data_IF_244138253214
#
_entry.id   IF_244138253214
#
_cell.length_a   1.000
_cell.length_b   1.000
_cell.length_c   1.000
_cell.angle_alpha   90.00
_cell.angle_beta   90.00
_cell.angle_gamma   90.00
#
_symmetry.space_group_name_H-M   'P 1'
#
loop_
_entity.id
_entity.type
_entity.pdbx_description
1 polymer ?
#
# COMPACT_ATOMS: atom_id res chain seq x y z
N UNK A 1 -10.07 -14.23 -5.57
CA UNK A 1 -10.11 -13.40 -6.58
C UNK A 1 -8.73 -12.79 -6.02
N UNK A 2 -9.11 -11.58 -4.72
CA UNK A 2 -8.51 -10.74 -4.47
C UNK A 2 -6.64 -11.15 -3.97
N UNK A 3 -6.65 -12.24 -3.44
CA UNK A 3 -5.37 -13.18 -3.37
C UNK A 3 -4.38 -13.25 -4.62
N UNK A 4 -5.45 -13.58 -5.69
CA UNK A 4 -4.37 -14.05 -6.92
C UNK A 4 -3.84 -12.88 -7.33
N UNK A 5 -4.58 -11.51 -7.30
CA UNK A 5 -4.31 -10.33 -7.49
C UNK A 5 -3.30 -9.39 -6.75
N UNK A 6 -2.99 -9.68 -5.57
CA UNK A 6 -2.19 -9.08 -4.62
C UNK A 6 -1.11 -10.43 -4.57
N UNK A 7 -0.80 -11.34 -4.94
CA UNK A 7 0.33 -12.11 -5.22
C UNK A 7 1.09 -12.01 -6.20
N UNK A 8 0.37 -11.74 -7.65
CA UNK A 8 0.98 -11.21 -8.42
C UNK A 8 1.54 -9.68 -8.73
N UNK A 9 0.43 -8.71 -7.75
CA UNK A 9 1.24 -7.72 -7.60
C UNK A 9 2.88 -7.81 -7.17
N UNK A 10 2.47 -7.76 -6.05
CA UNK A 10 3.67 -8.71 -5.28
C UNK A 10 4.56 -9.22 -6.06
N UNK A 11 4.40 -9.95 -6.43
CA UNK A 11 5.49 -10.75 -7.39
C UNK A 11 6.15 -10.33 -8.71
N UNK A 12 5.51 -9.08 -9.28
CA UNK A 12 6.21 -8.20 -10.36
C UNK A 12 6.35 -6.69 -9.50
N UNK A 13 5.96 -6.51 -8.39
CA UNK A 13 6.36 -5.18 -7.86
C UNK A 13 7.25 -5.13 -7.00
N UNK A 14 7.81 -5.99 -6.30
CA UNK A 14 8.72 -6.37 -5.13
C UNK A 14 9.87 -6.51 -5.95
N UNK A 15 10.54 -6.95 -6.87
CA UNK A 15 11.62 -7.43 -7.60
C UNK A 15 12.15 -5.87 -7.94
N UNK A 16 11.80 -4.67 -8.49
CA UNK A 16 11.99 -3.52 -8.37
C UNK A 16 11.96 -2.70 -7.85
N UNK A 17 11.63 -2.84 -6.95
CA UNK A 17 11.60 -2.13 -5.41
C UNK A 17 13.22 -2.91 -4.85
N UNK A 18 12.91 -4.18 -4.63
CA UNK A 18 14.78 -4.61 -4.45
C UNK A 18 15.60 -4.18 -5.07
N UNK A 19 15.33 -4.26 -6.28
CA UNK A 19 16.46 -3.60 -7.14
C UNK A 19 17.02 -2.66 -7.21
N UNK A 20 15.74 -1.12 -6.83
CA UNK A 20 16.32 0.13 -6.69
C UNK A 20 16.92 0.35 -4.77
N UNK A 21 16.49 -0.51 -4.08
CA UNK A 21 16.82 -0.12 -3.24
C UNK A 21 18.46 -0.77 -2.83
N UNK A 22 18.76 -2.02 -3.69
CA UNK A 22 20.02 -2.66 -3.88
C UNK A 22 21.02 -1.47 -4.44
N UNK A 23 20.89 -1.00 -5.77
CA UNK A 23 21.76 -0.66 -6.98
C UNK A 23 21.67 1.03 -6.42
N UNK A 24 20.94 1.32 -6.18
CA UNK A 24 20.84 3.10 -5.84
C UNK A 24 20.20 3.78 -4.57
N UNK A 25 20.05 2.90 -3.84
CA UNK A 25 20.33 3.29 -2.47
C UNK A 25 18.66 3.38 -1.96
N UNK A 26 18.64 4.16 -0.71
CA UNK A 26 17.37 4.40 0.11
C UNK A 26 16.88 5.98 -0.72
N UNK A 27 17.39 6.70 -0.75
CA UNK A 27 17.74 7.95 -1.74
C UNK A 27 16.29 7.97 -3.12
N UNK A 28 17.16 7.12 -3.50
CA UNK A 28 16.15 6.82 -5.07
C UNK A 28 14.76 6.08 -4.64
N UNK A 29 15.15 5.20 -3.66
CA UNK A 29 13.48 4.23 -3.71
C UNK A 29 12.74 4.82 -3.10
N UNK A 30 12.94 6.38 -2.77
CA UNK A 30 11.59 6.85 -1.99
C UNK A 30 11.59 8.39 -2.72
N UNK A 31 12.31 8.98 -3.28
CA UNK A 31 12.33 9.99 -3.80
C UNK A 31 12.16 10.39 -5.81
N UNK A 32 12.94 9.34 -6.05
CA UNK A 32 12.68 8.85 -7.67
C UNK A 32 11.61 8.06 -8.15
N UNK A 33 10.63 8.88 -8.88
CA UNK A 33 9.42 8.05 -9.60
C UNK A 33 9.71 6.96 -10.73
N UNK A 34 10.94 6.41 -10.90
CA UNK A 34 11.07 5.49 -11.51
C UNK A 34 10.20 4.69 -12.03
N UNK A 35 9.81 3.82 -10.89
CA UNK A 35 8.46 2.59 -11.13
C UNK A 35 7.36 2.85 -12.20
N UNK A 36 7.16 4.28 -12.29
CA UNK A 36 6.35 4.56 -13.19
C UNK A 36 6.31 5.05 -14.15
N UNK A 37 7.84 5.94 -14.27
CA UNK A 37 8.45 6.17 -15.86
C UNK A 37 9.12 5.51 -16.77
N UNK A 38 9.52 4.22 -16.27
CA UNK A 38 10.64 4.04 -16.66
C UNK A 38 9.85 2.19 -16.69
N UNK A 39 9.41 1.78 -16.02
CA UNK A 39 9.07 0.08 -15.62
C UNK A 39 7.30 0.86 -16.22
N UNK A 40 6.75 0.33 -17.57
CA UNK A 40 5.58 -0.06 -17.56
C UNK A 40 4.97 -1.13 -17.07
N UNK A 41 5.64 -1.91 -16.58
CA UNK A 41 4.89 -2.85 -15.52
C UNK A 41 4.82 -2.37 -14.61
N UNK A 42 5.82 -1.99 -13.57
CA UNK A 42 5.34 -1.51 -12.71
C UNK A 42 4.78 -0.08 -12.66
N UNK A 43 4.10 0.61 -13.36
CA UNK A 43 3.04 1.77 -14.06
C UNK A 43 1.91 1.15 -13.82
N UNK A 44 1.78 -0.17 -14.50
CA UNK A 44 0.49 -1.01 -14.93
C UNK A 44 -0.29 -1.36 -13.45
N UNK A 45 0.84 -1.96 -12.45
CA UNK A 45 0.45 -2.73 -11.69
C UNK A 45 -0.05 -1.86 -10.31
N UNK A 46 0.95 -0.40 -10.47
CA UNK A 46 0.78 0.73 -9.72
C UNK A 46 -0.97 1.01 -10.35
N UNK A 47 -1.55 1.24 -10.91
CA UNK A 47 -2.71 1.84 -11.61
C UNK A 47 -3.75 1.04 -11.30
N UNK A 48 -3.26 -0.19 -11.29
CA UNK A 48 -4.14 -1.61 -10.76
C UNK A 48 -4.44 -1.36 -9.50
N UNK A 49 -3.33 -1.32 -8.55
CA UNK A 49 -3.53 -0.97 -6.86
C UNK A 49 -4.73 -0.06 -6.87
N UNK A 50 -4.57 1.08 -7.53
CA UNK A 50 -5.45 2.30 -7.28
C UNK A 50 -6.37 1.95 -7.81
N UNK A 51 -6.70 1.15 -8.54
CA UNK A 51 -7.93 0.61 -9.10
C UNK A 51 -8.74 -0.41 -8.06
N UNK A 52 -7.93 -1.03 -7.34
CA UNK A 52 -8.33 -2.43 -6.57
C UNK A 52 -9.16 -1.61 -5.21
N UNK A 53 -8.83 -0.47 -4.75
CA UNK A 53 -9.53 0.52 -3.85
C UNK A 53 -10.72 0.15 -4.32
N UNK A 54 -11.37 0.47 -5.57
CA UNK A 54 -12.52 1.05 -5.71
C UNK A 54 -13.71 -0.76 -5.22
N UNK A 55 -13.18 -1.85 -6.09
CA UNK A 55 -14.10 -2.69 -5.68
C UNK A 55 -13.49 -2.87 -3.88
N UNK A 56 -12.57 -2.74 -3.39
CA UNK A 56 -12.74 -3.13 -1.91
C UNK A 56 -13.68 -2.23 -1.22
N UNK A 57 -14.12 -1.07 -1.49
CA UNK A 57 -15.05 -0.17 -1.42
C UNK A 57 -16.26 -0.55 -1.41
N UNK A 58 -16.57 -1.14 -2.95
CA UNK A 58 -17.82 -1.77 -2.99
C UNK A 58 -17.95 -3.26 -2.04
N UNK A 59 -17.24 -3.86 -1.28
CA UNK A 59 -17.57 -4.77 -0.53
C UNK A 59 -18.51 -4.35 0.63
N UNK A 60 -17.82 -3.17 1.31
CA UNK A 60 -18.16 -2.00 2.11
C UNK A 60 -19.79 -1.99 1.71
N UNK A 61 -20.09 -1.06 1.07
CA UNK A 61 -21.16 -0.73 0.00
C UNK A 61 -22.64 -2.14 0.03
N UNK A 62 -22.05 -3.13 -0.14
CA UNK A 62 -22.76 -4.72 0.10
C UNK A 62 -23.12 -4.89 1.62
N UNK A 63 -22.07 -4.82 2.20
CA UNK A 63 -22.39 -4.81 3.51
C UNK A 63 -23.46 -4.03 4.32
N UNK A 64 -23.28 -2.75 3.89
CA UNK A 64 -24.16 -1.45 4.33
C UNK A 64 -25.56 -2.25 3.72
N UNK A 65 -25.55 -2.21 2.79
CA UNK A 65 -26.69 -2.93 1.60
C UNK A 65 -27.55 -3.91 2.14
N UNK A 66 -26.75 -5.22 2.97
CA UNK A 66 -27.37 -6.34 3.59
C UNK A 66 -27.58 -5.99 5.01
N UNK A 67 -27.40 -4.71 5.28
CA UNK A 67 -28.14 -4.02 6.84
C UNK A 67 -26.65 -4.74 8.26
N UNK A 68 -26.01 -5.41 8.17
CA UNK A 68 -24.70 -5.87 8.82
C UNK A 68 -23.81 -4.37 9.46
N UNK A 69 -23.51 -4.43 10.79
CA UNK A 69 -23.29 -3.64 11.40
C UNK A 69 -21.70 -3.21 10.75
N UNK A 70 -21.58 -2.36 10.84
CA UNK A 70 -19.69 -1.84 10.05
C UNK A 70 -19.13 -1.09 10.82
N UNK A 71 -18.21 -2.04 11.32
CA UNK A 71 -17.14 -1.13 12.30
C UNK A 71 -16.84 -0.01 11.75
N UNK A 72 -16.58 1.03 12.58
CA UNK A 72 -16.14 2.55 12.40
C UNK A 72 -15.04 2.13 11.59
N UNK A 73 -14.17 2.02 12.05
CA UNK A 73 -12.28 1.82 11.77
C UNK A 73 -12.44 1.42 9.75
N UNK A 74 -13.18 0.56 9.49
CA UNK A 74 -13.23 -0.64 8.33
C UNK A 74 -13.72 0.18 7.52
N UNK A 75 -15.13 1.26 7.35
CA UNK A 75 -15.35 2.00 6.33
C UNK A 75 -14.31 3.32 6.42
N UNK A 76 -14.07 3.57 7.72
CA UNK A 76 -13.02 4.95 7.27
C UNK A 76 -12.03 4.44 6.69
N UNK A 77 -11.28 3.44 6.97
CA UNK A 77 -9.90 3.12 6.55
C UNK A 77 -10.08 3.17 4.96
N UNK A 78 -11.42 2.29 4.38
CA UNK A 78 -11.51 1.73 3.04
C UNK A 78 -11.51 3.33 2.35
N UNK A 79 -12.14 4.34 2.93
CA UNK A 79 -12.49 5.95 2.18
C UNK A 79 -11.46 5.88 1.79
N UNK A 80 -10.69 6.46 2.98
CA UNK A 80 -9.40 7.25 3.57
C UNK A 80 -8.45 6.91 2.16
N UNK A 81 -8.10 5.37 2.18
CA UNK A 81 -6.87 5.18 1.51
C UNK A 81 -7.14 5.13 0.24
N UNK A 82 -8.92 4.95 -0.14
CA UNK A 82 -9.10 5.56 -1.83
C UNK A 82 -8.35 6.43 -1.93
N UNK A 83 -9.14 7.91 -1.12
CA UNK A 83 -8.90 9.01 -1.84
C UNK A 83 -7.31 9.26 -1.54
N UNK A 84 -6.48 9.14 -0.59
CA UNK A 84 -4.81 8.97 -0.72
C UNK A 84 -4.26 8.27 -2.04
N UNK A 85 -4.35 7.09 -2.19
CA UNK A 85 -4.21 6.44 -3.48
C UNK A 85 -4.20 7.06 -4.40
N UNK A 86 -5.97 7.27 -4.54
CA UNK A 86 -6.20 8.43 -6.01
C UNK A 86 -5.54 9.45 -6.25
N UNK A 87 -4.97 10.59 -5.19
CA UNK A 87 -4.53 11.90 -4.81
C UNK A 87 -3.25 11.63 -5.45
N UNK A 88 -2.03 10.40 -4.62
CA UNK A 88 -0.40 9.93 -4.35
C UNK A 88 -0.65 10.04 -6.02
N UNK A 89 -1.20 9.04 -6.59
CA UNK A 89 -0.65 8.74 -7.85
C UNK A 89 -0.91 9.33 -8.84
N UNK A 90 -2.27 10.52 -9.11
CA UNK A 90 -2.53 11.77 -9.71
C UNK A 90 -0.94 12.79 -9.28
N UNK A 91 -0.37 12.89 -8.13
CA UNK A 91 0.99 13.73 -8.03
C UNK A 91 2.16 12.59 -8.61
N UNK A 92 2.10 11.36 -9.23
CA UNK A 92 3.08 10.42 -9.17
C UNK A 92 4.27 10.94 -8.24
N UNK A 93 3.55 10.79 -6.91
CA UNK A 93 4.90 10.62 -5.73
C UNK A 93 5.28 9.24 -5.70
N UNK A 94 6.86 9.47 -5.41
CA UNK A 94 8.00 8.54 -5.53
C UNK A 94 7.53 7.47 -4.29
N UNK A 95 7.64 8.11 -3.14
CA UNK A 95 7.24 7.28 -2.03
C UNK A 95 6.00 6.30 -1.86
N UNK A 96 5.24 6.52 -3.01
CA UNK A 96 3.66 5.60 -3.20
C UNK A 96 4.27 4.03 -2.79
N UNK A 97 5.54 4.13 -3.79
CA UNK A 97 5.99 2.46 -4.54
C UNK A 97 6.18 1.71 -3.12
N UNK A 98 6.67 2.20 -2.00
CA UNK A 98 6.95 1.62 -1.14
C UNK A 98 5.56 1.10 -0.38
N UNK A 99 4.38 1.60 -0.39
CA UNK A 99 3.48 1.54 0.62
C UNK A 99 2.48 0.50 -0.52
N UNK A 100 2.32 0.52 -1.93
CA UNK A 100 1.99 -0.35 -2.88
C UNK A 100 2.15 -1.81 -2.48
N UNK A 101 3.94 -2.26 -2.62
CA UNK A 101 4.68 -3.23 -2.27
C UNK A 101 4.69 -3.85 -1.29
N UNK A 102 4.76 -3.19 -0.13
CA UNK A 102 4.03 -3.72 1.52
C UNK A 102 2.81 -3.84 1.14
N UNK A 103 2.15 -3.26 0.77
CA UNK A 103 0.60 -3.61 0.74
C UNK A 103 0.08 -4.91 0.36
N UNK A 104 0.54 -4.65 -1.24
CA UNK A 104 0.62 -6.09 -1.93
C UNK A 104 1.38 -7.17 -1.13
N UNK A 105 2.29 -7.25 -0.49
CA UNK A 105 2.92 -8.10 0.04
C UNK A 105 2.40 -8.77 1.70
N UNK A 106 1.86 -7.70 2.10
CA UNK A 106 0.87 -8.20 3.10
C UNK A 106 -0.51 -9.00 3.21
N UNK A 107 -1.05 -8.21 1.82
CA UNK A 107 -2.56 -8.61 1.35
C UNK A 107 -2.56 -10.17 0.73
N UNK A 108 -1.26 -10.01 -0.01
CA UNK A 108 -1.81 -11.84 -0.65
C UNK A 108 -1.17 -12.80 0.41
N UNK A 109 -0.02 -12.36 1.91
CA UNK A 109 -0.75 -13.50 2.41
C UNK A 109 -1.78 -13.32 3.77
N UNK A 110 -2.59 -12.19 3.87
CA UNK A 110 -3.94 -12.44 4.21
C UNK A 110 -5.10 -12.67 3.39
N UNK A 111 -5.20 -12.71 2.53
CA UNK A 111 -6.25 -13.12 1.45
C UNK A 111 -5.82 -14.80 1.00
N UNK A 112 -4.87 -14.99 1.09
CA UNK A 112 -4.60 -16.38 0.80
C UNK A 112 -5.05 -17.28 2.25
N UNK A 113 -4.56 -16.64 3.31
CA UNK A 113 -5.48 -17.20 4.97
C UNK A 113 -6.70 -16.88 4.75
N UNK A 114 -7.62 -15.96 4.35
CA UNK A 114 -8.76 -16.36 4.19
C UNK A 114 -9.37 -17.12 2.73
N UNK A 115 -8.62 -17.39 1.79
CA UNK A 115 -9.15 -18.36 1.11
C UNK A 115 -8.97 -19.59 1.41
N UNK A 116 -7.74 -20.19 1.98
CA UNK A 116 -7.71 -21.11 3.01
C UNK A 116 -8.83 -21.64 3.52
N UNK A 117 -9.25 -20.86 4.79
CA UNK A 117 -10.09 -20.38 5.71
C UNK A 117 -11.74 -20.75 4.83
N UNK A 118 -11.98 -20.11 4.12
CA UNK A 118 -13.27 -20.05 2.93
C UNK A 118 -12.77 -22.04 2.03
N UNK A 119 -12.06 -22.57 1.46
CA UNK A 119 -11.55 -23.93 1.54
C UNK A 119 -11.82 -24.63 2.57
N UNK A 120 -12.48 -24.23 3.85
CA UNK A 120 -12.99 -25.41 4.57
C UNK A 120 -11.39 -25.85 5.42
N UNK A 121 -10.25 -25.16 5.04
CA UNK A 121 -8.82 -25.51 5.65
C UNK A 121 -8.69 -24.91 7.14
N UNK A 122 -8.60 -25.22 8.26
CA UNK A 122 -8.18 -25.04 9.11
C UNK A 122 -7.22 -24.81 9.56
N UNK A 123 -6.59 -22.93 9.00
CA UNK A 123 -5.32 -22.74 9.24
C UNK A 123 -5.03 -22.63 11.04
N UNK A 124 -3.71 -22.82 11.87
CA UNK A 124 -3.59 -22.82 12.66
C UNK A 124 -3.71 -21.23 13.46
N UNK A 125 -3.66 -20.72 14.38
CA UNK A 125 -4.20 -19.50 14.92
C UNK A 125 -2.62 -18.64 15.02
N UNK A 126 -1.55 -19.27 15.04
CA UNK A 126 -0.40 -19.04 14.29
C UNK A 126 -0.44 -18.29 13.06
N UNK A 127 -0.71 -18.33 12.09
CA UNK A 127 -0.85 -17.86 10.86
C UNK A 127 -2.08 -16.79 11.09
N UNK A 128 -2.84 -16.55 11.63
CA UNK A 128 -3.90 -15.41 12.10
C UNK A 128 -2.64 -14.27 12.63
N UNK A 129 -1.92 -14.66 13.86
CA UNK A 129 -1.18 -13.68 14.57
C UNK A 129 0.33 -13.20 13.59
N UNK A 130 1.03 -14.04 12.72
CA UNK A 130 1.91 -13.72 11.79
C UNK A 130 1.07 -12.65 10.98
N UNK A 131 0.01 -12.79 10.36
CA UNK A 131 -1.09 -11.59 9.79
C UNK A 131 -1.14 -10.44 10.71
N UNK A 132 -1.11 -10.29 11.71
CA UNK A 132 -1.76 -8.87 12.41
C UNK A 132 -0.29 -8.51 12.77
N UNK A 133 0.82 -9.67 12.73
CA UNK A 133 2.36 -8.69 13.01
C UNK A 133 2.23 -8.09 11.70
N UNK A 134 2.08 -8.99 10.75
CA UNK A 134 2.59 -7.90 9.79
C UNK A 134 1.92 -6.81 9.15
N UNK A 135 0.72 -6.72 9.82
CA UNK A 135 -0.35 -5.61 9.29
C UNK A 135 0.44 -4.50 10.33
N UNK A 136 0.89 -4.62 11.64
CA UNK A 136 1.40 -3.47 11.94
C UNK A 136 2.88 -3.53 11.84
N UNK A 137 3.89 -4.22 11.78
CA UNK A 137 4.60 -3.71 10.68
C UNK A 137 5.05 -2.94 9.38
N UNK A 138 3.71 -3.22 9.10
CA UNK A 138 3.45 -2.28 7.67
C UNK A 138 2.64 -0.94 8.37
N UNK A 139 2.64 -0.77 9.18
CA UNK A 139 2.16 0.51 9.61
C UNK A 139 3.51 1.22 10.12
N UNK A 140 4.11 0.59 11.17
CA UNK A 140 5.41 1.22 11.26
C UNK A 140 6.38 1.41 10.79
N UNK A 141 6.91 0.92 9.21
CA UNK A 141 7.03 1.15 7.76
C UNK A 141 7.03 2.45 7.47
N UNK A 142 5.64 2.64 7.03
CA UNK A 142 4.91 3.45 6.57
C UNK A 142 5.34 4.77 7.43
N UNK A 143 5.03 4.37 8.61
CA UNK A 143 5.78 5.98 9.06
C UNK A 143 7.07 6.15 8.92
N UNK A 144 7.71 5.41 8.85
CA UNK A 144 9.24 5.36 8.54
C UNK A 144 9.69 6.05 7.16
N UNK A 145 9.07 5.34 6.72
CA UNK A 145 8.93 6.05 4.59
C UNK A 145 8.44 7.54 4.99
N UNK A 146 7.41 7.72 5.36
CA UNK A 146 6.83 8.96 5.62
C UNK A 146 7.63 10.37 6.04
N UNK A 147 8.65 9.75 7.13
CA UNK A 147 9.69 10.77 7.87
C UNK A 147 10.77 10.74 7.30
N UNK A 148 11.52 9.49 6.56
CA UNK A 148 12.43 9.50 5.76
C UNK A 148 12.14 10.48 4.63
N UNK A 149 11.15 10.51 3.76
CA UNK A 149 10.58 11.51 2.81
C UNK A 149 10.28 12.99 3.13
N UNK A 150 10.34 12.87 4.18
CA UNK A 150 10.39 13.95 5.32
C UNK A 150 11.82 15.22 5.13
N UNK A 151 12.53 13.99 5.54
CA UNK A 151 14.05 14.49 5.86
C UNK A 151 14.57 14.65 4.23
N UNK A 152 14.32 13.68 3.58
CA UNK A 152 15.55 13.85 2.51
C UNK A 152 14.74 15.29 1.51
N UNK A 153 13.06 15.18 1.54
CA UNK A 153 12.77 16.45 1.01
C UNK A 153 13.23 18.03 1.45
N UNK A 154 13.74 18.03 3.16
CA UNK A 154 14.34 19.00 3.50
C UNK A 154 16.00 19.21 3.40
N UNK A 155 16.37 18.09 3.16
CA UNK A 155 17.85 18.01 2.91
C UNK A 155 18.35 18.46 1.32
N UNK A 156 17.92 17.53 0.86
CA UNK A 156 17.90 17.92 -0.75
C UNK A 156 17.18 18.68 -1.59
N UNK A 157 16.76 19.31 -1.19
CA UNK A 157 15.49 20.38 -1.80
C UNK A 157 14.26 19.66 -2.79
N UNK A 158 13.13 20.44 -3.65
CA UNK A 158 12.45 19.95 -3.97
C UNK A 158 12.32 19.85 -4.92
N UNK A 159 13.29 20.50 -5.81
CA UNK A 159 13.44 19.37 -7.11
C UNK A 159 13.92 18.32 -7.82
N UNK A 160 14.88 17.74 -6.23
CA UNK A 160 15.55 16.71 -6.64
C UNK A 160 15.22 14.94 -5.66
N UNK A 161 13.56 15.86 -5.16
CA UNK A 161 12.81 14.67 -5.17
C UNK A 161 11.20 14.63 -4.87
N UNK A 162 10.64 13.62 -6.12
CA UNK A 162 9.10 14.21 -6.45
C UNK A 162 8.32 13.39 -5.18
N UNK A 163 8.28 14.16 -4.48
CA UNK A 163 6.89 14.27 -3.69
C UNK A 163 6.48 15.61 -2.79
N UNK A 164 5.31 15.88 -2.87
CA UNK A 164 4.81 17.15 -2.55
C UNK A 164 4.24 17.07 -0.99
N UNK A 165 4.43 18.20 -0.31
CA UNK A 165 4.25 18.41 1.28
C UNK A 165 3.04 18.19 1.68
N UNK A 166 2.32 18.48 0.81
CA UNK A 166 0.72 18.07 0.95
C UNK A 166 0.39 16.33 0.73
N UNK A 167 1.23 15.67 0.27
CA UNK A 167 1.21 14.38 0.31
C UNK A 167 1.34 13.82 1.65
N UNK A 168 3.09 13.96 2.02
CA UNK A 168 3.59 13.68 2.98
C UNK A 168 1.94 14.09 4.35
N UNK A 169 2.12 15.36 4.36
CA UNK A 169 1.41 15.66 5.51
C UNK A 169 -0.31 15.14 5.33
N UNK A 170 -0.89 14.53 4.41
CA UNK A 170 -2.19 13.67 3.84
C UNK A 170 -1.55 12.37 4.85
N UNK A 171 -0.46 11.83 4.06
CA UNK A 171 0.19 10.55 4.77
C UNK A 171 -0.18 10.40 5.89
N UNK A 172 0.78 11.16 6.96
CA UNK A 172 0.92 11.40 8.18
C UNK A 172 -0.40 11.36 8.88
N UNK A 173 -1.34 12.50 8.46
CA UNK A 173 -2.45 12.86 9.06
C UNK A 173 -3.47 11.40 8.81
N UNK A 174 -3.12 10.35 7.86
CA UNK A 174 -4.17 9.48 7.35
C UNK A 174 -3.67 8.15 8.47
N UNK A 175 -2.09 7.87 8.58
CA UNK A 175 -1.62 6.78 9.68
C UNK A 175 -2.03 7.30 10.99
N UNK A 176 -2.15 8.86 11.26
CA UNK A 176 -2.68 8.41 12.95
C UNK A 176 -4.07 8.68 13.37
N UNK A 177 -4.98 8.67 12.24
CA UNK A 177 -6.17 8.80 12.38
C UNK A 177 -6.80 7.19 12.70
N UNK A 178 -5.96 6.22 12.03
CA UNK A 178 -5.99 4.53 12.21
C UNK A 178 -5.83 4.03 13.99
#
# INVERSE_FOLDING_TARGET
>A
MLAMFSIMGAFRTAPELLHVLRHYGLFHSVCVPSYIEQDRVCGFWTWLFVLSKLPELGDTIFIVLRKQPLIFLHWYHHITVLIYSWFSYTEYTSSARWFIVMNYCVHSVMYSYYALKAARFNPPRFIAMIITSLQLTQMIVGCAINVWANGFLKTHGRQSCNISQTNINLSIAMYFSY
#
